data_IF_936037104109
#
_entry.id   IF_936037104109
#
_cell.length_a   1.000
_cell.length_b   1.000
_cell.length_c   1.000
_cell.angle_alpha   90.00
_cell.angle_beta   90.00
_cell.angle_gamma   90.00
#
_symmetry.space_group_name_H-M   'P 1'
#
loop_
_entity.id
_entity.type
_entity.pdbx_description
1 polymer ?
#
# COMPACT_ATOMS: atom_id res chain seq x y z
N UNK A 1 -44.38 -22.64 -18.59
CA UNK A 1 -43.58 -22.03 -19.42
C UNK A 1 -43.85 -20.86 -18.79
N UNK A 2 -42.91 -20.20 -17.99
CA UNK A 2 -42.28 -19.19 -16.99
C UNK A 2 -40.91 -19.16 -17.55
N UNK A 3 -40.21 -17.96 -18.23
CA UNK A 3 -38.97 -18.05 -18.69
C UNK A 3 -38.65 -17.40 -17.59
N UNK A 4 -36.72 -17.35 -17.43
CA UNK A 4 -35.53 -16.99 -17.02
C UNK A 4 -35.59 -16.35 -16.20
N UNK A 5 -34.43 -16.78 -14.94
CA UNK A 5 -33.16 -16.58 -14.90
C UNK A 5 -33.03 -15.31 -13.63
N UNK A 6 -32.00 -15.18 -12.85
CA UNK A 6 -30.83 -14.50 -12.41
C UNK A 6 -30.04 -15.77 -11.66
N UNK A 7 -29.12 -15.90 -12.82
CA UNK A 7 -28.13 -16.43 -11.51
C UNK A 7 -27.31 -14.98 -10.69
N UNK A 8 -27.09 -16.03 -9.33
CA UNK A 8 -26.58 -15.28 -8.46
C UNK A 8 -24.97 -15.76 -8.72
N UNK A 9 -24.77 -14.73 -9.95
CA UNK A 9 -23.24 -14.65 -9.83
C UNK A 9 -22.46 -13.68 -8.67
N UNK A 10 -21.65 -14.43 -8.48
CA UNK A 10 -20.61 -14.04 -7.04
C UNK A 10 -20.91 -12.76 -6.91
N UNK A 11 -21.34 -12.38 -5.77
CA UNK A 11 -20.37 -11.17 -5.13
C UNK A 11 -19.27 -11.54 -5.23
N UNK A 12 -18.27 -10.90 -5.66
CA UNK A 12 -17.17 -10.74 -5.71
C UNK A 12 -16.83 -9.58 -4.62
N UNK A 13 -16.59 -10.23 -3.58
CA UNK A 13 -16.14 -8.60 -2.55
C UNK A 13 -14.95 -7.80 -3.29
N UNK A 14 -15.28 -7.01 -3.68
CA UNK A 14 -14.30 -5.65 -3.34
C UNK A 14 -14.29 -4.95 -2.45
N UNK A 15 -12.90 -6.43 -1.71
CA UNK A 15 -12.45 -5.20 -0.81
C UNK A 15 -11.45 -4.60 -1.14
N UNK A 16 -11.98 -2.82 -0.98
CA UNK A 16 -11.75 -2.22 -1.52
C UNK A 16 -10.71 -1.80 -0.54
N UNK A 17 -9.30 -2.47 -0.57
CA UNK A 17 -8.39 -1.60 0.16
C UNK A 17 -8.22 -0.64 0.24
N UNK A 18 -9.07 -0.05 1.27
CA UNK A 18 -8.49 1.29 1.67
C UNK A 18 -7.35 1.17 2.63
N UNK A 19 -6.06 2.24 2.16
CA UNK A 19 -4.84 1.85 3.01
C UNK A 19 -5.40 2.50 4.91
N UNK A 20 -6.33 1.84 5.32
CA UNK A 20 -6.98 2.19 6.64
C UNK A 20 -7.30 0.45 7.38
N UNK A 21 -5.48 0.01 7.97
CA UNK A 21 -5.77 -0.87 8.31
C UNK A 21 -5.81 -0.76 10.05
N UNK A 22 -7.08 -1.14 10.71
CA UNK A 22 -7.45 -1.19 11.52
C UNK A 22 -7.38 -2.20 12.40
N UNK A 23 -6.46 -2.07 13.51
CA UNK A 23 -6.44 -2.71 14.81
C UNK A 23 -5.29 -2.45 15.71
N UNK A 24 -5.57 -1.82 16.58
CA UNK A 24 -4.46 -2.04 17.94
C UNK A 24 -3.21 -1.33 17.84
N UNK A 25 -3.06 -0.01 18.08
CA UNK A 25 -2.23 0.99 18.50
C UNK A 25 -1.14 1.98 17.40
N UNK A 26 -1.88 2.02 16.46
CA UNK A 26 -1.60 2.09 15.12
C UNK A 26 -0.93 3.69 15.44
N UNK A 27 -0.12 4.03 14.75
CA UNK A 27 0.48 5.60 14.55
C UNK A 27 -0.04 6.03 12.64
N UNK A 28 -0.69 7.07 12.73
CA UNK A 28 -1.10 7.14 11.40
C UNK A 28 -0.46 8.51 10.92
N UNK A 29 0.46 8.17 10.17
CA UNK A 29 1.33 9.18 9.71
C UNK A 29 0.28 9.94 8.35
N UNK A 30 0.36 10.82 7.12
CA UNK A 30 -0.28 11.83 6.54
C UNK A 30 1.27 12.38 6.21
N UNK A 31 2.01 12.27 4.48
CA UNK A 31 2.38 13.46 3.97
C UNK A 31 1.37 14.81 4.01
N UNK A 32 2.09 15.03 2.19
CA UNK A 32 1.12 16.01 1.40
C UNK A 32 1.19 15.77 -0.22
N UNK A 33 0.74 16.73 -0.71
CA UNK A 33 0.72 16.42 -2.22
C UNK A 33 2.33 17.05 -2.76
N UNK A 34 3.27 16.35 -2.27
CA UNK A 34 4.37 17.17 -2.68
C UNK A 34 5.53 16.29 -1.68
N UNK A 35 6.71 15.90 -2.98
CA UNK A 35 7.77 15.29 -2.00
C UNK A 35 8.07 15.30 -0.45
N UNK A 36 7.52 13.97 0.48
CA UNK A 36 8.02 14.06 1.75
C UNK A 36 9.09 12.48 2.11
N UNK A 37 9.32 13.04 3.15
CA UNK A 37 10.29 11.89 4.13
C UNK A 37 9.77 11.59 4.98
N UNK A 38 9.22 10.37 5.22
CA UNK A 38 8.18 9.90 6.00
C UNK A 38 8.98 8.57 6.82
N UNK A 39 9.30 8.51 8.56
CA UNK A 39 9.77 7.83 9.01
C UNK A 39 8.63 7.37 10.40
N UNK A 40 8.15 5.99 10.14
CA UNK A 40 7.43 5.28 10.96
C UNK A 40 8.04 5.34 12.18
N UNK A 41 7.85 4.55 13.13
CA UNK A 41 7.94 4.35 14.61
C UNK A 41 8.44 2.92 15.06
N UNK A 42 8.35 2.10 15.59
CA UNK A 42 9.06 1.10 16.60
C UNK A 42 8.03 -0.02 16.66
N UNK A 43 6.12 0.53 16.32
CA UNK A 43 5.19 -0.12 16.45
C UNK A 43 4.12 0.17 15.22
N UNK A 44 3.42 -1.05 15.17
CA UNK A 44 2.13 -1.03 13.28
C UNK A 44 1.85 0.61 13.22
N UNK A 45 2.43 1.10 11.78
CA UNK A 45 1.69 2.36 11.16
C UNK A 45 0.52 2.10 9.97
N UNK A 46 0.14 3.38 10.16
CA UNK A 46 -0.55 3.28 8.74
C UNK A 46 -0.27 4.86 8.18
N UNK A 47 0.52 4.63 7.08
CA UNK A 47 1.54 5.75 6.66
C UNK A 47 0.66 5.62 5.04
N UNK A 48 0.72 7.36 4.72
CA UNK A 48 -0.09 7.66 3.73
C UNK A 48 1.10 8.97 3.02
N UNK A 49 1.53 9.10 2.13
CA UNK A 49 2.47 9.81 1.92
C UNK A 49 1.63 10.76 0.52
N UNK A 50 0.76 10.11 -0.21
CA UNK A 50 -0.38 10.60 -0.95
C UNK A 50 0.32 11.16 -2.17
N UNK A 51 0.75 12.36 -2.78
CA UNK A 51 1.82 12.77 -4.24
C UNK A 51 3.05 13.12 -3.93
N UNK A 52 3.83 13.21 -5.27
CA UNK A 52 4.93 13.51 -5.01
C UNK A 52 5.66 12.32 -5.24
N UNK A 53 7.48 12.68 -4.80
CA UNK A 53 8.00 11.25 -5.07
C UNK A 53 8.71 11.16 -3.72
N UNK A 54 8.39 10.16 -2.69
CA UNK A 54 8.24 10.19 -1.39
C UNK A 54 9.10 9.05 -0.90
N UNK A 55 10.19 9.15 0.15
CA UNK A 55 10.75 8.29 0.59
C UNK A 55 10.06 7.84 1.96
N UNK A 56 10.13 6.78 2.00
CA UNK A 56 9.07 5.58 3.38
C UNK A 56 10.00 4.64 4.01
N UNK A 57 9.62 4.91 5.35
CA UNK A 57 10.32 3.80 5.94
C UNK A 57 9.64 3.35 6.83
N UNK A 58 8.73 2.12 6.93
CA UNK A 58 7.62 1.78 7.95
C UNK A 58 8.40 1.72 9.25
N UNK A 59 9.46 1.33 9.65
CA UNK A 59 10.41 0.96 10.79
C UNK A 59 10.18 -0.19 11.29
N UNK A 60 9.91 -0.61 12.56
CA UNK A 60 9.46 -2.16 13.42
C UNK A 60 8.06 -2.20 13.26
N UNK A 61 7.55 -3.15 13.23
CA UNK A 61 6.14 -3.43 13.59
C UNK A 61 5.63 -4.19 11.97
N UNK A 62 3.97 -4.14 12.10
CA UNK A 62 3.26 -4.74 10.94
C UNK A 62 2.43 -3.28 10.30
N UNK A 63 3.43 -2.64 9.29
CA UNK A 63 2.87 -1.41 8.68
C UNK A 63 1.79 -1.76 7.66
N UNK A 64 1.15 -0.90 7.41
CA UNK A 64 0.11 -0.26 6.42
C UNK A 64 1.03 0.80 5.49
N UNK A 65 1.40 0.74 4.23
CA UNK A 65 1.85 1.95 3.98
C UNK A 65 1.68 2.11 2.26
N UNK A 66 1.05 3.15 2.02
CA UNK A 66 0.93 3.26 0.87
C UNK A 66 1.64 5.13 0.19
N UNK A 67 2.36 4.75 -0.70
CA UNK A 67 3.20 5.95 -1.74
C UNK A 67 2.48 6.93 -2.14
N UNK A 68 1.34 6.20 -2.84
CA UNK A 68 0.14 7.20 -3.56
C UNK A 68 1.21 7.95 -5.17
N UNK A 69 0.62 8.76 -5.06
CA UNK A 69 0.86 9.08 -6.82
C UNK A 69 2.50 10.06 -6.85
N UNK A 70 3.22 9.65 -7.77
CA UNK A 70 4.63 9.46 -7.69
C UNK A 70 5.74 8.18 -8.21
N UNK A 71 7.19 8.65 -8.34
CA UNK A 71 7.74 7.39 -8.23
C UNK A 71 8.20 7.68 -6.57
N UNK A 72 7.67 6.88 -5.96
CA UNK A 72 8.14 6.70 -4.74
C UNK A 72 9.20 5.36 -4.18
N UNK A 73 9.88 5.59 -3.37
CA UNK A 73 10.94 4.53 -2.57
C UNK A 73 10.28 4.38 -1.17
N UNK A 74 9.61 2.85 -0.75
CA UNK A 74 8.95 2.26 -0.01
C UNK A 74 10.16 1.02 0.62
N UNK A 75 10.29 1.19 2.03
CA UNK A 75 11.13 0.20 3.09
C UNK A 75 9.79 -0.40 3.98
N UNK A 76 9.27 -1.26 4.23
CA UNK A 76 8.34 -1.68 4.74
C UNK A 76 8.84 -1.60 6.16
N UNK A 77 10.41 -2.36 6.39
CA UNK A 77 11.26 -2.90 7.81
C UNK A 77 10.86 -3.91 7.95
N UNK A 78 10.41 -3.72 9.49
CA UNK A 78 10.75 -5.89 9.84
C UNK A 78 8.88 -5.78 10.07
N UNK A 79 8.98 -6.87 9.98
CA UNK A 79 7.66 -7.09 10.78
C UNK A 79 6.42 -8.06 9.23
N UNK A 80 5.16 -8.38 9.66
CA UNK A 80 4.22 -8.40 8.50
C UNK A 80 3.70 -7.38 7.97
N UNK A 81 4.22 -6.61 6.75
CA UNK A 81 4.07 -5.30 6.20
C UNK A 81 2.84 -5.35 5.00
N UNK A 82 2.42 -4.64 5.01
CA UNK A 82 1.23 -4.07 3.46
C UNK A 82 1.66 -2.89 2.91
N UNK A 83 2.41 -3.17 1.71
CA UNK A 83 3.04 -1.94 0.62
C UNK A 83 2.27 -1.76 -0.29
N UNK A 84 1.36 -0.46 -0.48
CA UNK A 84 1.00 -0.40 -1.82
C UNK A 84 1.62 1.30 -2.35
N UNK A 85 2.44 0.92 -3.64
CA UNK A 85 3.22 2.02 -4.35
C UNK A 85 2.18 3.18 -4.89
N UNK A 86 1.08 2.39 -5.81
CA UNK A 86 0.55 3.33 -6.64
C UNK A 86 -1.34 2.84 -5.97
N UNK A 87 -1.71 3.50 -5.58
CA UNK A 87 -3.44 2.96 -5.05
C UNK A 87 -4.61 3.80 -6.41
N UNK A 88 -4.50 4.03 -7.34
CA UNK A 88 -5.21 5.05 -8.02
C UNK A 88 -4.57 5.29 -9.07
N UNK A 89 -5.83 4.94 -10.28
CA UNK A 89 -5.74 4.62 -11.49
C UNK A 89 -5.25 6.19 -12.38
N UNK A 90 -4.15 6.29 -12.90
CA UNK A 90 -3.78 7.74 -13.33
C UNK A 90 -3.13 8.66 -12.46
N UNK A 91 -2.06 7.68 -11.45
CA UNK A 91 -1.20 8.28 -10.63
C UNK A 91 -0.16 7.70 -10.87
N UNK A 92 0.38 6.87 -12.07
CA UNK A 92 1.28 6.18 -12.84
C UNK A 92 2.76 6.72 -11.93
N UNK A 93 3.22 6.09 -11.44
CA UNK A 93 4.35 5.99 -10.60
C UNK A 93 5.63 4.38 -10.79
N UNK A 94 6.44 5.00 -10.70
CA UNK A 94 7.55 3.77 -10.87
C UNK A 94 8.37 3.32 -9.37
N UNK A 95 7.53 3.01 -8.94
CA UNK A 95 8.29 2.73 -7.48
C UNK A 95 9.36 1.74 -7.45
N UNK A 96 10.17 2.02 -6.44
CA UNK A 96 11.05 1.37 -5.67
C UNK A 96 10.18 0.45 -4.30
N UNK A 97 9.78 -0.64 -4.13
CA UNK A 97 9.28 -1.17 -2.92
C UNK A 97 10.07 -2.48 -2.26
N UNK A 98 10.28 -2.42 -1.43
CA UNK A 98 11.40 -3.61 -0.49
C UNK A 98 10.76 -3.57 0.56
N UNK A 99 9.58 -5.05 0.78
CA UNK A 99 8.96 -5.47 1.89
C UNK A 99 10.01 -6.57 2.34
N UNK A 100 10.44 -7.49 1.34
CA UNK A 100 10.99 -8.53 1.80
C UNK A 100 9.92 -9.91 1.73
N UNK A 101 9.45 -10.22 3.13
CA UNK A 101 8.31 -11.16 2.94
C UNK A 101 7.01 -10.34 2.96
N UNK A 102 6.69 -9.53 2.34
CA UNK A 102 5.53 -8.90 3.11
C UNK A 102 4.45 -9.19 1.55
N UNK A 103 3.15 -7.86 1.83
CA UNK A 103 2.49 -8.09 0.67
C UNK A 103 2.42 -6.92 0.16
N UNK A 104 3.40 -7.20 -1.00
CA UNK A 104 3.32 -6.00 -1.88
C UNK A 104 2.61 -5.70 -3.18
N UNK A 105 2.03 -4.79 -3.19
CA UNK A 105 1.19 -4.27 -4.49
C UNK A 105 1.82 -2.86 -5.15
N UNK A 106 2.50 -3.25 -6.67
CA UNK A 106 2.78 -1.42 -6.92
C UNK A 106 1.93 -0.94 -7.42
N UNK A 107 1.01 -1.12 -8.20
CA UNK A 107 -0.21 -0.52 -8.60
C UNK A 107 -0.21 -0.19 -10.41
N UNK A 108 -0.53 0.90 -10.78
CA UNK A 108 0.16 1.36 -11.89
C UNK A 108 1.30 1.92 -12.10
N UNK A 109 2.20 0.81 -13.44
CA UNK A 109 3.23 1.93 -12.97
C UNK A 109 4.23 0.69 -13.50
N UNK A 110 5.93 0.95 -13.73
CA UNK A 110 6.68 0.23 -13.94
C UNK A 110 7.77 -0.01 -12.58
N UNK A 111 6.95 -0.86 -12.17
CA UNK A 111 7.77 -0.95 -10.28
C UNK A 111 8.76 -2.30 -10.08
N UNK A 112 9.85 -1.56 -9.15
CA UNK A 112 10.91 -2.66 -9.20
C UNK A 112 10.45 -3.07 -7.41
N UNK A 113 10.04 -4.06 -7.33
CA UNK A 113 9.59 -4.75 -5.81
C UNK A 113 10.18 -5.78 -5.72
N UNK A 114 11.29 -5.73 -4.71
CA UNK A 114 11.74 -6.95 -3.97
C UNK A 114 11.19 -7.13 -3.14
N UNK A 115 10.71 -8.47 -3.36
CA UNK A 115 10.66 -9.49 -2.27
C UNK A 115 11.26 -10.67 -1.33
N UNK A 116 11.95 -10.57 -0.86
CA UNK A 116 13.08 -11.39 -0.62
C UNK A 116 12.34 -13.02 -0.71
N UNK A 117 13.21 -13.82 -1.65
CA UNK A 117 12.68 -15.09 -2.02
C UNK A 117 12.96 -16.18 -0.62
N UNK A 118 12.39 -16.70 -0.12
CA UNK A 118 12.18 -17.61 0.69
C UNK A 118 12.95 -18.93 -0.12
#
# INVERSE_FOLDING_TARGET
MLISLLGLAGTARAQVVTCVGLEERVATIVGTEGDDVIVGTSGDDVIQALGGNDQIDGGDGNDLICGGAGDDIIYGGAGDDDLEGDSLIGTDGNDVVKGGDDSIHGGPGIDDMDGDLL
#
